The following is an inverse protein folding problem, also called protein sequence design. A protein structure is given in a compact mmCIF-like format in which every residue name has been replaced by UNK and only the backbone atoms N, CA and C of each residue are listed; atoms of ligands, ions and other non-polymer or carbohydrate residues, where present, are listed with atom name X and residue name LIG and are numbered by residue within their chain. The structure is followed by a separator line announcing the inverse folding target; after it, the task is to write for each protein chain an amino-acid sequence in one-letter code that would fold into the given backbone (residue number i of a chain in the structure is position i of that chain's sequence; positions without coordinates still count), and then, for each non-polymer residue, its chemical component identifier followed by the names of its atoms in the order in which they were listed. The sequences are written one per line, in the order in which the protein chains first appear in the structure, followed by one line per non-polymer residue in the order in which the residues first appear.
data_IF_468787105225
#
_entry.id   IF_468787105225
#
_cell.length_a   1.000
_cell.length_b   1.000
_cell.length_c   1.000
_cell.angle_alpha   90.00
_cell.angle_beta   90.00
_cell.angle_gamma   90.00
#
_symmetry.space_group_name_H-M   'P 1'
#
loop_
_entity.id
_entity.type
_entity.pdbx_description
1 polymer ?
#
# COMPACT_ATOMS: atom_id res chain seq x y z
N UNK A 1 -4.57 -18.88 8.98
CA UNK A 1 -5.52 -18.20 8.55
C UNK A 1 -5.45 -16.88 9.12
N UNK A 2 -5.42 -16.39 10.64
CA UNK A 2 -5.72 -15.33 11.16
C UNK A 2 -4.69 -14.22 10.94
N UNK A 3 -3.50 -14.30 10.11
CA UNK A 3 -2.48 -13.49 9.75
C UNK A 3 -2.65 -13.09 8.46
N UNK A 4 -3.15 -13.47 8.06
CA UNK A 4 -3.37 -13.65 6.55
C UNK A 4 -4.34 -12.40 6.33
N UNK A 5 -5.51 -13.09 7.05
CA UNK A 5 -6.68 -12.15 7.02
C UNK A 5 -6.62 -10.70 7.35
N UNK A 6 -5.72 -10.08 8.34
CA UNK A 6 -5.52 -9.10 9.51
C UNK A 6 -4.62 -8.49 8.22
N UNK A 7 -4.05 -9.00 7.55
CA UNK A 7 -2.81 -9.02 7.07
C UNK A 7 -3.75 -7.83 5.41
N UNK A 8 -3.97 -8.60 4.49
CA UNK A 8 -5.41 -8.05 3.79
C UNK A 8 -6.19 -6.84 4.58
N UNK A 9 -6.62 -7.16 5.68
CA UNK A 9 -7.37 -6.19 6.02
C UNK A 9 -6.77 -4.73 6.11
N UNK A 10 -5.54 -4.99 6.19
CA UNK A 10 -4.89 -3.69 6.85
C UNK A 10 -4.52 -2.98 5.59
N UNK A 11 -4.36 -3.68 4.50
CA UNK A 11 -4.15 -3.43 2.98
C UNK A 11 -5.17 -2.75 2.52
N UNK A 12 -6.85 -3.45 2.57
CA UNK A 12 -7.71 -2.56 2.20
C UNK A 12 -7.83 -1.95 2.69
N UNK A 13 -7.96 -2.05 4.21
CA UNK A 13 -8.66 -0.39 4.57
C UNK A 13 -7.55 0.49 4.35
N UNK A 14 -6.03 0.39 4.57
CA UNK A 14 -5.27 1.97 4.14
C UNK A 14 -5.74 2.49 2.68
N UNK A 15 -5.65 1.55 1.91
CA UNK A 15 -6.58 2.02 0.53
C UNK A 15 -7.40 2.70 0.34
N UNK A 16 -8.28 1.73 0.75
CA UNK A 16 -10.18 2.68 0.44
C UNK A 16 -10.67 3.15 1.62
N UNK A 17 -10.46 3.04 2.61
CA UNK A 17 -10.75 3.88 4.05
C UNK A 17 -10.17 4.98 4.31
N UNK A 18 -8.84 5.35 3.78
CA UNK A 18 -8.02 5.87 3.96
C UNK A 18 -8.22 7.11 2.78
N UNK A 19 -8.71 6.35 1.35
CA UNK A 19 -8.47 7.78 0.03
C UNK A 19 -10.41 8.20 1.03
N UNK A 20 -11.26 7.36 1.22
CA UNK A 20 -12.58 7.74 1.50
C UNK A 20 -12.77 8.72 2.90
N UNK A 21 -11.79 8.30 3.99
CA UNK A 21 -11.72 9.48 4.63
C UNK A 21 -11.13 10.54 4.36
N UNK A 22 -9.81 10.85 3.06
CA UNK A 22 -9.51 12.21 2.78
C UNK A 22 -10.47 12.80 1.88
N UNK A 23 -11.38 12.10 1.63
CA UNK A 23 -12.98 12.62 0.18
C UNK A 23 -13.68 13.48 1.27
N UNK A 24 -13.80 12.19 2.54
CA UNK A 24 -14.83 12.63 3.51
C UNK A 24 -14.49 14.27 3.82
N UNK A 25 -13.10 14.59 4.31
CA UNK A 25 -12.43 15.52 5.06
C UNK A 25 -12.04 16.90 4.10
N UNK A 26 -13.08 16.66 2.72
CA UNK A 26 -12.69 17.61 1.84
C UNK A 26 -11.53 17.78 0.75
N UNK A 27 -10.37 16.98 1.36
CA UNK A 27 -8.83 16.92 0.96
C UNK A 27 -8.52 16.36 -0.41
N UNK A 28 -8.85 17.45 -1.39
CA UNK A 28 -8.62 16.79 -2.96
C UNK A 28 -6.49 16.63 -2.80
N UNK A 29 -6.38 15.12 -2.69
CA UNK A 29 -4.88 14.81 -3.16
C UNK A 29 -4.86 15.62 -4.41
N UNK A 30 -3.57 16.00 -4.42
CA UNK A 30 -2.85 16.68 -5.57
C UNK A 30 -2.53 15.50 -6.51
N UNK A 31 -2.11 15.72 -7.67
CA UNK A 31 -1.24 14.23 -8.20
C UNK A 31 0.01 13.79 -7.78
N UNK A 32 0.85 14.17 -7.54
CA UNK A 32 2.03 13.71 -6.95
C UNK A 32 1.02 13.43 -5.12
N UNK A 33 0.24 13.51 -4.59
CA UNK A 33 0.26 13.27 -3.66
C UNK A 33 -0.85 11.79 -3.97
N UNK A 34 -1.14 11.27 -4.80
CA UNK A 34 -1.86 10.54 -5.37
C UNK A 34 -1.52 9.53 -5.73
N UNK A 35 -0.28 9.80 -5.96
CA UNK A 35 1.00 8.48 -6.15
C UNK A 35 1.68 8.24 -5.19
N UNK A 36 2.36 9.50 -4.10
CA UNK A 36 2.79 9.25 -2.95
C UNK A 36 1.97 8.23 -2.01
N UNK A 37 0.96 8.40 -1.85
CA UNK A 37 -0.34 7.88 -0.67
C UNK A 37 -0.16 6.38 -0.64
N UNK A 38 -0.34 5.79 -1.82
CA UNK A 38 -0.33 3.96 -1.81
C UNK A 38 1.16 3.84 -1.67
N UNK A 39 2.26 4.45 -2.09
CA UNK A 39 3.61 3.70 -1.46
C UNK A 39 4.01 4.52 -0.65
N UNK A 40 3.71 5.44 0.40
CA UNK A 40 3.53 5.57 1.95
C UNK A 40 3.36 4.46 2.57
N UNK A 41 2.25 4.11 2.24
CA UNK A 41 1.11 3.07 2.78
C UNK A 41 1.80 1.67 2.68
N UNK A 42 2.74 1.43 1.68
CA UNK A 42 3.29 0.12 1.31
C UNK A 42 4.45 0.33 1.93
N UNK A 43 4.95 1.22 2.57
CA UNK A 43 5.87 1.16 3.75
C UNK A 43 5.60 1.11 5.20
N UNK A 44 4.37 1.43 5.39
CA UNK A 44 3.84 1.66 6.74
C UNK A 44 3.63 0.46 7.01
N UNK A 45 2.76 -0.27 5.82
CA UNK A 45 2.31 -1.68 5.78
C UNK A 45 3.60 -2.55 6.17
N UNK A 46 5.22 -2.46 5.36
CA UNK A 46 5.77 -3.06 5.12
C UNK A 46 6.77 -3.14 6.98
N UNK A 47 6.84 -2.29 7.39
CA UNK A 47 7.15 -2.02 8.70
C UNK A 47 6.42 -2.59 9.72
N UNK A 48 4.77 -2.69 9.50
CA UNK A 48 3.52 -3.12 10.00
C UNK A 48 4.27 -4.58 10.50
N UNK A 49 4.36 -5.28 9.21
CA UNK A 49 4.12 -6.56 9.14
C UNK A 49 5.79 -7.20 9.91
N UNK A 50 6.85 -6.39 9.18
CA UNK A 50 7.67 -7.12 9.44
C UNK A 50 8.62 -6.44 11.50
N UNK A 51 7.78 -5.60 12.05
CA UNK A 51 7.41 -6.03 13.68
C UNK A 51 6.92 -6.60 13.94
N UNK A 52 5.49 -6.93 13.19
CA UNK A 52 4.80 -7.56 14.29
C UNK A 52 4.95 -9.23 13.31
N UNK A 53 4.73 -9.34 12.88
CA UNK A 53 4.30 -10.96 12.18
C UNK A 53 5.62 -11.68 12.36
N UNK A 54 7.08 -11.86 12.40
CA UNK A 54 7.83 -12.71 12.31
C UNK A 54 7.56 -13.18 14.31
N UNK A 55 7.50 -12.66 14.92
CA UNK A 55 7.43 -12.66 16.59
C UNK A 55 5.62 -13.08 17.13
N UNK A 56 5.00 -13.33 16.00
CA UNK A 56 3.45 -13.71 16.46
C UNK A 56 3.19 -14.91 17.17
N UNK A 57 2.52 -15.17 17.74
CA UNK A 57 2.10 -16.04 18.41
C UNK A 57 1.24 -17.30 17.60
N UNK A 58 0.25 -16.07 16.93
CA UNK A 58 0.17 -17.21 15.51
C UNK A 58 0.62 -17.83 14.44
N UNK A 59 1.65 -17.99 14.64
CA UNK A 59 2.74 -18.88 13.30
C UNK A 59 3.15 -19.67 14.52
N UNK A 60 3.66 -20.45 13.28
CA UNK A 60 4.98 -21.74 13.62
C UNK A 60 6.11 -20.97 13.62
N UNK A 61 7.10 -21.35 14.43
CA UNK A 61 8.33 -20.35 14.07
C UNK A 61 9.02 -20.62 13.53
N UNK A 62 8.95 -21.62 12.18
CA UNK A 62 9.74 -21.42 11.42
C UNK A 62 8.50 -20.36 10.22
N UNK A 63 7.50 -19.86 10.28
CA UNK A 63 6.60 -18.95 9.24
C UNK A 63 6.62 -18.19 9.28
N UNK A 64 6.87 -17.36 10.76
CA UNK A 64 7.09 -15.54 10.62
C UNK A 64 7.64 -15.12 9.99
N UNK A 65 8.87 -15.17 9.38
CA UNK A 65 9.77 -14.50 8.37
C UNK A 65 8.89 -15.09 6.88
N UNK A 66 8.76 -15.84 6.26
CA UNK A 66 8.28 -16.33 5.28
C UNK A 66 6.67 -15.66 5.19
N UNK A 67 5.79 -15.18 6.18
CA UNK A 67 4.69 -14.93 5.84
C UNK A 67 4.56 -13.50 5.57
N UNK A 68 5.45 -12.87 6.89
CA UNK A 68 6.23 -11.69 6.55
C UNK A 68 6.53 -11.05 5.48
N UNK A 69 7.26 -12.17 5.13
CA UNK A 69 8.03 -11.66 2.99
C UNK A 69 6.96 -11.41 2.43
N UNK A 70 5.64 -12.46 2.32
CA UNK A 70 4.55 -12.68 1.76
C UNK A 70 3.86 -11.57 1.90
N UNK A 71 3.22 -10.90 3.31
CA UNK A 71 2.55 -10.29 3.34
C UNK A 71 3.18 -8.63 2.76
N UNK A 72 5.10 -8.43 2.71
CA UNK A 72 5.51 -7.25 2.28
C UNK A 72 4.96 -7.16 0.84
N UNK A 73 5.50 -8.57 0.28
CA UNK A 73 5.40 -8.71 -1.29
C UNK A 73 3.72 -7.95 -1.90
N UNK A 74 2.60 -8.59 -0.96
CA UNK A 74 1.61 -8.04 -1.44
C UNK A 74 1.06 -6.65 -0.99
N UNK A 75 1.64 -6.20 -0.14
CA UNK A 75 1.80 -4.89 -0.03
C UNK A 75 2.11 -4.04 -1.23
N UNK A 76 3.48 -4.16 -1.50
CA UNK A 76 4.09 -3.59 -2.71
C UNK A 76 3.69 -3.83 -4.38
N UNK A 77 3.04 -5.00 -4.37
CA UNK A 77 2.39 -5.35 -5.62
C UNK A 77 1.59 -4.60 -5.48
N UNK A 78 -0.07 -4.66 -4.53
CA UNK A 78 -1.48 -4.25 -4.67
C UNK A 78 -1.17 -2.57 -4.49
N UNK A 79 -0.10 -1.72 -3.70
CA UNK A 79 0.36 -0.28 -3.42
C UNK A 79 0.72 0.25 -4.82
N UNK A 80 2.06 0.05 -5.05
CA UNK A 80 2.49 -0.04 -6.71
C UNK A 80 1.98 0.09 -7.58
N UNK A 81 0.95 -1.31 -7.62
CA UNK A 81 -0.14 -1.33 -9.25
C UNK A 81 -0.57 -0.23 -8.92
N UNK A 82 -1.47 0.47 -7.90
CA UNK A 82 -2.16 1.20 -7.62
C UNK A 82 -1.63 2.63 -7.97
N UNK A 83 -0.16 2.94 -7.55
CA UNK A 83 0.59 3.88 -8.16
C UNK A 83 0.82 3.89 -9.20
N UNK A 84 0.98 2.85 -9.59
CA UNK A 84 2.04 2.57 -11.57
C UNK A 84 0.72 3.19 -12.50
N UNK A 85 -0.67 2.54 -12.30
CA UNK A 85 -1.72 2.71 -12.91
C UNK A 85 -2.13 3.96 -12.26
N UNK A 86 -2.33 4.60 -11.38
CA UNK A 86 -2.45 6.02 -11.71
C UNK A 86 -1.53 7.36 -11.90
N UNK A 87 -0.29 6.46 -12.50
CA UNK A 87 0.85 7.50 -12.93
C UNK A 87 0.62 6.98 -14.73
N UNK A 88 0.37 5.80 -15.03
CA UNK A 88 0.06 5.78 -16.50
C UNK A 88 -1.05 6.28 -16.93
N UNK A 89 -1.97 6.39 -15.99
CA UNK A 89 -3.38 7.22 -16.51
C UNK A 89 -3.75 8.48 -16.79
N UNK A 90 -2.48 8.93 -15.23
CA UNK A 90 -2.27 10.81 -15.48
C UNK A 90 -1.37 11.25 -15.80
N UNK A 91 -0.45 10.36 -16.87
CA UNK A 91 1.01 10.61 -17.10
C UNK A 91 0.70 11.96 -17.61
N UNK A 92 1.48 13.51 -17.01
CA UNK A 92 1.68 14.91 -17.81
C UNK A 92 2.09 14.29 -19.34
N UNK A 93 1.45 13.85 -20.07
CA UNK A 93 1.86 14.20 -21.15
C UNK A 93 3.00 15.71 -21.58
N UNK A 94 4.28 15.30 -21.40
CA UNK A 94 5.01 16.82 -21.56
C UNK A 94 4.53 17.19 -23.24
N UNK A 95 3.80 18.59 -23.18
CA UNK A 95 3.96 19.52 -24.90
C UNK A 95 5.18 19.22 -25.09
N UNK A 96 5.34 18.54 -26.19
CA UNK A 96 6.67 18.60 -27.09
C UNK A 96 6.71 19.72 -27.35
N UNK A 97 7.78 20.80 -27.66
CA UNK A 97 7.80 22.09 -27.87
C UNK A 97 7.09 22.69 -29.14
N UNK A 98 6.03 23.51 -28.86
CA UNK A 98 6.04 24.24 -29.89
C UNK A 98 7.16 25.30 -29.80
N UNK A 99 8.07 25.07 -31.00
CA UNK A 99 9.34 26.58 -31.23
C UNK A 99 9.26 26.61 -32.94
#
# INVERSE_FOLDING_TARGET
MAVVIGGVIIIWLGLTMGAAGLRWLGVELHYPARLAAPVLLAVLETVLFLLFVPGTALLPPSWGWPMAGGLVAAAWLINGGVAGLDWHRNRPVKEEGVS
#
